data_IF_871213410253
#
_entry.id   IF_871213410253
#
_cell.length_a   1.000
_cell.length_b   1.000
_cell.length_c   1.000
_cell.angle_alpha   90.00
_cell.angle_beta   90.00
_cell.angle_gamma   90.00
#
_symmetry.space_group_name_H-M   'P 1'
#
loop_
_entity.id
_entity.type
_entity.pdbx_description
1 polymer ?
#
# COMPACT_ATOMS: atom_id res chain seq x y z
N UNK A 1 16.22 24.34 -4.07
CA UNK A 1 15.08 23.70 -3.69
C UNK A 1 14.03 23.98 -2.59
N UNK A 2 12.95 23.96 -2.70
CA UNK A 2 12.34 24.46 -1.60
C UNK A 2 11.53 23.36 -0.46
N UNK A 3 11.71 23.20 0.61
CA UNK A 3 11.18 22.02 1.33
C UNK A 3 9.41 22.00 0.87
N UNK A 4 8.85 22.40 0.33
CA UNK A 4 7.79 22.47 -0.13
C UNK A 4 7.81 21.56 -1.18
N UNK A 5 8.46 22.19 -2.28
CA UNK A 5 8.68 21.15 -3.80
C UNK A 5 9.02 20.01 -3.34
N UNK A 6 10.24 19.57 -2.61
CA UNK A 6 10.62 18.48 -1.64
C UNK A 6 9.42 17.81 -1.14
N UNK A 7 8.32 18.34 -0.49
CA UNK A 7 7.06 17.75 -0.09
C UNK A 7 6.16 16.99 -1.23
N UNK A 8 5.91 18.28 -2.12
CA UNK A 8 5.18 17.71 -3.29
C UNK A 8 5.40 16.67 -4.03
N UNK A 9 6.98 16.84 -4.60
CA UNK A 9 7.27 15.47 -5.86
C UNK A 9 7.84 14.76 -5.41
N UNK A 10 8.58 14.37 -4.12
CA UNK A 10 9.68 13.44 -3.32
C UNK A 10 8.91 12.71 -2.23
N UNK A 11 8.22 13.63 -1.79
CA UNK A 11 7.07 13.05 -0.81
C UNK A 11 5.69 12.35 -1.06
N UNK A 12 5.26 13.16 -1.69
CA UNK A 12 4.08 13.20 -2.03
C UNK A 12 3.56 12.26 -3.95
N UNK A 13 4.26 12.68 -4.56
CA UNK A 13 4.83 12.28 -5.92
C UNK A 13 3.30 12.73 -6.84
N UNK A 14 3.55 14.28 -6.46
CA UNK A 14 2.13 14.79 -7.07
C UNK A 14 2.72 15.97 -8.09
N UNK A 15 2.11 16.09 -9.43
CA UNK A 15 2.17 17.27 -10.53
C UNK A 15 1.65 18.37 -9.54
N UNK A 16 2.35 19.67 -9.82
CA UNK A 16 1.52 21.14 -9.78
C UNK A 16 0.51 21.18 -9.90
N UNK A 17 -0.51 20.48 -11.12
CA UNK A 17 -1.20 20.41 -11.49
C UNK A 17 -2.27 19.60 -10.77
N UNK A 18 -1.53 18.41 -10.25
CA UNK A 18 -2.68 17.46 -9.38
C UNK A 18 -2.80 18.22 -8.16
N UNK A 19 -1.78 18.62 -7.60
CA UNK A 19 -1.89 19.39 -6.23
C UNK A 19 -2.65 20.20 -6.12
N UNK A 20 -2.96 20.86 -8.04
CA UNK A 20 -4.20 22.01 -7.64
C UNK A 20 -5.52 21.55 -7.40
N UNK A 21 -5.59 20.55 -8.49
CA UNK A 21 -6.94 20.17 -8.47
C UNK A 21 -7.52 19.36 -7.02
N UNK A 22 -6.37 18.44 -6.52
CA UNK A 22 -6.59 18.02 -5.00
C UNK A 22 -6.81 18.89 -3.83
N UNK A 23 -5.92 20.11 -4.11
CA UNK A 23 -6.11 21.18 -2.86
C UNK A 23 -7.61 22.24 -2.85
N UNK A 24 -8.24 22.37 -4.52
CA UNK A 24 -9.09 23.18 -4.33
C UNK A 24 -8.49 24.35 -4.72
N UNK A 25 -7.38 24.49 -5.05
CA UNK A 25 -6.21 25.91 -5.32
C UNK A 25 -5.55 26.17 -7.00
N UNK A 26 -5.68 27.50 -7.11
CA UNK A 26 -4.57 27.61 -8.41
C UNK A 26 -3.54 27.09 -8.73
N UNK A 27 -3.25 26.66 -10.19
CA UNK A 27 -1.43 26.48 -10.25
C UNK A 27 -0.60 27.36 -9.68
N UNK A 28 -1.09 28.75 -9.76
CA UNK A 28 0.14 29.93 -9.60
C UNK A 28 0.11 29.91 -7.96
N UNK A 29 -0.75 29.34 -6.97
CA UNK A 29 -1.02 29.20 -5.78
C UNK A 29 0.06 28.01 -5.02
N UNK A 30 0.05 26.92 -5.46
CA UNK A 30 1.16 25.82 -5.62
C UNK A 30 2.61 26.11 -5.71
N UNK A 31 2.29 26.42 -7.27
CA UNK A 31 3.89 27.33 -7.07
C UNK A 31 4.57 28.08 -6.30
N UNK A 32 3.97 29.15 -5.71
CA UNK A 32 4.39 29.93 -4.70
C UNK A 32 4.46 29.03 -3.55
N UNK A 33 3.59 28.23 -2.76
CA UNK A 33 3.80 27.25 -2.05
C UNK A 33 5.19 26.45 -2.50
N UNK A 34 5.67 26.13 -3.42
CA UNK A 34 6.46 25.55 -3.60
C UNK A 34 8.38 26.34 -4.06
N UNK A 35 7.69 27.72 -4.12
CA UNK A 35 8.65 29.18 -3.48
C UNK A 35 8.87 28.98 -2.12
N UNK A 36 8.16 28.48 -1.30
CA UNK A 36 8.37 28.78 -0.02
C UNK A 36 7.42 29.31 0.80
N UNK A 37 6.40 29.80 0.42
CA UNK A 37 4.95 30.28 1.09
C UNK A 37 5.01 28.89 2.15
N UNK A 38 4.03 29.01 2.99
CA UNK A 38 3.48 28.01 3.42
C UNK A 38 2.26 27.43 2.76
N UNK A 39 2.01 26.13 3.07
CA UNK A 39 1.03 25.05 2.87
C UNK A 39 -0.11 24.82 3.71
N UNK A 40 -1.38 25.35 3.70
CA UNK A 40 -2.42 25.23 4.82
C UNK A 40 -2.34 24.12 5.27
N UNK A 41 -2.73 23.67 6.08
CA UNK A 41 -2.23 22.31 7.07
C UNK A 41 -3.27 21.42 6.28
N UNK A 42 -4.81 21.58 6.08
CA UNK A 42 -5.88 21.27 5.65
C UNK A 42 -5.18 20.35 3.84
N UNK A 43 -4.65 21.35 3.52
CA UNK A 43 -3.83 20.91 1.96
C UNK A 43 -3.11 19.56 1.85
N UNK A 44 -1.92 20.20 2.99
CA UNK A 44 -0.90 19.73 3.36
C UNK A 44 -1.55 17.61 4.11
N UNK A 45 -2.25 17.71 4.83
CA UNK A 45 -3.20 16.91 5.44
C UNK A 45 -3.59 15.75 4.11
N UNK A 46 -4.52 16.47 3.25
CA UNK A 46 -5.39 15.90 2.07
C UNK A 46 -4.39 15.08 0.65
N UNK A 47 -2.79 16.16 0.81
CA UNK A 47 -1.54 15.41 -0.04
C UNK A 47 -1.22 14.28 0.86
N UNK A 48 -1.19 13.97 1.95
CA UNK A 48 -0.82 13.28 2.51
C UNK A 48 -1.71 11.65 2.63
N UNK A 49 -3.12 12.16 2.63
CA UNK A 49 -3.99 10.95 2.75
C UNK A 49 -4.03 10.46 1.10
N UNK A 50 -3.93 11.22 -0.02
CA UNK A 50 -4.10 10.68 -1.64
C UNK A 50 -3.01 9.98 -1.77
N UNK A 51 -1.66 10.54 -1.29
CA UNK A 51 -0.34 10.03 -1.58
C UNK A 51 -0.36 8.61 -0.63
N UNK A 52 -1.37 7.81 -0.07
CA UNK A 52 -1.41 6.71 0.26
C UNK A 52 -0.44 6.87 1.89
N UNK A 53 0.05 7.60 2.45
CA UNK A 53 0.70 8.03 3.22
C UNK A 53 0.06 8.23 4.91
N UNK A 54 -1.10 7.75 4.98
CA UNK A 54 -2.24 7.98 6.00
C UNK A 54 -3.18 7.07 5.67
N UNK A 55 -2.96 5.98 6.74
CA UNK A 55 -4.40 4.91 6.96
C UNK A 55 -6.03 5.20 7.23
N UNK A 56 -7.07 4.70 6.89
CA UNK A 56 -8.01 5.26 7.11
C UNK A 56 -8.34 5.30 9.13
N UNK A 57 -9.17 6.23 9.20
CA UNK A 57 -9.52 6.31 10.91
C UNK A 57 -10.15 5.70 11.38
N UNK A 58 -10.11 4.46 11.50
CA UNK A 58 -11.32 3.12 11.98
C UNK A 58 -10.26 2.28 12.74
N UNK A 59 -10.81 1.56 14.01
CA UNK A 59 -10.34 0.56 15.08
C UNK A 59 -9.54 -0.01 14.73
N UNK A 60 -10.02 -1.06 13.06
CA UNK A 60 -9.23 -1.73 12.41
C UNK A 60 -7.99 -1.56 12.07
N UNK A 61 -7.95 -0.65 11.90
CA UNK A 61 -6.51 -0.16 11.77
C UNK A 61 -5.80 0.91 12.92
N UNK A 62 -6.34 0.74 14.49
CA UNK A 62 -5.67 1.24 15.59
C UNK A 62 -4.35 0.55 15.51
N UNK A 63 -3.09 1.44 16.24
CA UNK A 63 -2.11 1.00 15.96
C UNK A 63 -1.29 0.59 14.83
N UNK A 64 -1.74 0.59 13.52
CA UNK A 64 -0.96 0.51 12.49
C UNK A 64 -0.83 2.11 12.09
N UNK A 65 0.56 2.35 11.18
CA UNK A 65 1.41 3.52 10.77
C UNK A 65 1.50 3.02 9.01
N UNK A 66 1.56 4.06 8.46
CA UNK A 66 2.36 3.93 7.37
C UNK A 66 3.77 4.73 7.38
N UNK A 67 4.98 3.71 7.38
CA UNK A 67 6.41 4.56 7.66
C UNK A 67 7.19 4.24 5.98
N UNK A 68 7.25 5.85 5.44
CA UNK A 68 7.64 5.61 3.90
C UNK A 68 6.65 4.63 3.38
N UNK A 69 7.51 3.77 3.56
CA UNK A 69 7.38 2.60 1.75
C UNK A 69 7.01 1.18 2.40
N UNK A 70 6.67 1.19 4.07
CA UNK A 70 6.25 -0.22 4.96
C UNK A 70 5.14 0.27 5.77
N UNK A 71 4.75 -0.47 6.19
CA UNK A 71 4.08 -0.74 7.11
C UNK A 71 4.18 -0.85 8.62
N UNK A 72 3.92 -0.10 9.39
CA UNK A 72 4.31 -0.20 10.81
C UNK A 72 3.21 -0.86 11.48
N UNK A 73 3.90 -1.96 12.16
CA UNK A 73 2.38 -2.99 13.07
C UNK A 73 2.50 -2.45 14.66
N UNK A 74 0.97 -2.50 15.27
CA UNK A 74 0.97 -2.42 16.55
C UNK A 74 1.96 -2.69 17.30
N UNK A 75 3.13 -3.82 17.53
CA UNK A 75 4.04 -4.16 17.70
C UNK A 75 5.65 -3.00 16.91
N UNK A 76 5.40 -1.96 16.82
CA UNK A 76 6.46 -1.61 15.85
C UNK A 76 7.20 -2.10 15.06
N UNK A 77 7.08 -3.20 13.95
CA UNK A 77 7.51 -3.95 13.24
C UNK A 77 7.17 -3.44 11.93
N UNK A 78 8.21 -2.95 11.11
CA UNK A 78 8.03 -2.41 9.95
C UNK A 78 7.94 -4.01 9.01
N UNK A 79 6.71 -3.76 8.15
CA UNK A 79 6.61 -4.79 6.90
C UNK A 79 6.29 -4.53 5.38
N UNK A 80 7.18 -4.77 4.71
CA UNK A 80 6.86 -4.76 3.67
C UNK A 80 6.03 -4.97 2.19
N UNK A 81 5.76 -4.09 1.58
CA UNK A 81 4.39 -4.90 0.54
C UNK A 81 4.51 -6.30 0.26
N UNK A 82 5.79 -6.76 0.00
CA UNK A 82 6.15 -8.49 -0.13
C UNK A 82 5.81 -9.55 0.93
N UNK A 83 6.05 -8.72 1.82
CA UNK A 83 6.10 -9.96 3.05
C UNK A 83 4.36 -9.38 3.51
N UNK A 84 3.42 -8.83 3.14
CA UNK A 84 1.86 -8.54 3.44
C UNK A 84 1.44 -9.79 2.17
N UNK A 85 2.10 -9.32 0.78
CA UNK A 85 1.87 -10.56 0.08
C UNK A 85 2.29 -11.80 0.28
N UNK A 86 2.97 -11.83 0.95
CA UNK A 86 3.32 -13.81 1.38
C UNK A 86 2.54 -14.03 2.46
N UNK A 87 2.49 -13.21 3.03
CA UNK A 87 1.32 -13.50 4.11
C UNK A 87 -0.17 -13.74 3.86
N UNK A 88 -0.27 -13.18 3.15
CA UNK A 88 -1.92 -13.30 2.50
C UNK A 88 -1.72 -14.74 1.77
N UNK A 89 -0.66 -15.19 0.57
CA UNK A 89 -0.46 -16.61 0.23
C UNK A 89 -0.60 -17.70 1.38
N UNK A 90 0.01 -17.47 1.66
CA UNK A 90 -0.02 -18.54 3.42
C UNK A 90 -1.10 -18.92 3.57
N UNK A 91 -1.65 -17.47 4.34
CA UNK A 91 -3.42 -17.76 4.39
C UNK A 91 -4.46 -18.29 3.26
N UNK A 92 -3.92 -17.90 2.24
CA UNK A 92 -4.51 -18.89 1.08
C UNK A 92 -4.29 -20.31 0.85
N UNK A 93 -3.07 -20.59 0.93
CA UNK A 93 -2.61 -21.61 0.63
C UNK A 93 -3.22 -22.80 1.57
N UNK A 94 -3.35 -22.59 2.49
CA UNK A 94 -4.02 -23.29 3.68
C UNK A 94 -5.72 -23.06 3.33
N UNK A 95 -6.05 -23.08 2.34
CA UNK A 95 -7.82 -22.83 2.37
C UNK A 95 -7.82 -24.32 1.80
N UNK A 96 -8.94 -24.49 2.87
CA UNK A 96 -10.07 -26.18 2.47
C UNK A 96 -9.94 -26.78 1.54
N UNK A 97 -10.08 -25.76 0.06
CA UNK A 97 -10.42 -26.19 -1.04
C UNK A 97 -9.06 -26.74 -1.95
N UNK A 98 -8.20 -25.63 -1.56
CA UNK A 98 -6.45 -26.33 -1.76
C UNK A 98 -6.15 -27.73 -1.40
N UNK A 99 -6.23 -28.11 -0.05
CA UNK A 99 -6.15 -29.50 0.33
C UNK A 99 -7.15 -29.98 -0.33
N UNK A 100 -8.55 -30.05 -0.48
CA UNK A 100 -9.43 -30.96 -1.03
C UNK A 100 -8.51 -31.18 -2.63
N UNK A 101 -8.16 -30.23 -3.44
CA UNK A 101 -7.78 -30.19 -4.84
C UNK A 101 -6.61 -31.16 -4.91
N UNK A 102 -5.31 -31.22 -3.95
CA UNK A 102 -4.36 -31.15 -4.11
C UNK A 102 -4.61 -33.02 -3.59
N UNK A 103 -5.25 -33.08 -2.61
CA UNK A 103 -5.83 -34.57 -1.99
C UNK A 103 -6.26 -35.63 -3.60
N UNK A 104 -7.25 -34.59 -4.36
CA UNK A 104 -8.01 -35.22 -5.50
C UNK A 104 -6.55 -35.55 -6.67
N UNK A 105 -5.67 -34.83 -7.07
CA UNK A 105 -4.82 -35.06 -7.74
C UNK A 105 -4.06 -35.57 -7.23
N UNK A 106 -3.14 -36.07 -5.65
CA UNK A 106 -2.01 -36.92 -5.84
C UNK A 106 -2.96 -38.33 -6.02
N UNK A 107 -4.11 -38.54 -5.69
CA UNK A 107 -4.62 -40.09 -5.51
C UNK A 107 -5.49 -40.25 -7.45
N UNK A 108 -5.55 -39.01 -8.08
CA UNK A 108 -5.49 -39.35 -9.61
C UNK A 108 -3.97 -39.76 -9.90
N UNK A 109 -2.85 -39.44 -9.75
CA UNK A 109 -1.39 -39.32 -9.97
C UNK A 109 -1.16 -40.67 -9.30
N UNK A 110 -1.32 -40.93 -8.17
CA UNK A 110 -1.37 -42.44 -8.13
C UNK A 110 -1.95 -43.68 -8.71
N UNK A 111 -3.10 -43.54 -9.09
CA UNK A 111 -3.29 -44.40 -10.08
C UNK A 111 -3.34 -44.12 -11.50
N UNK A 112 -2.60 -43.34 -11.91
CA UNK A 112 -2.31 -42.89 -13.54
C UNK A 112 -0.79 -43.74 -13.42
N UNK A 113 0.13 -43.55 -11.94
CA UNK A 113 1.41 -44.18 -12.38
C UNK A 113 1.06 -45.57 -12.07
N UNK A 114 0.10 -46.32 -11.20
CA UNK A 114 -0.26 -48.02 -11.30
C UNK A 114 -0.99 -48.42 -12.36
N UNK A 115 -1.63 -47.47 -13.68
CA UNK A 115 -1.96 -48.18 -14.49
C UNK A 115 -0.83 -48.14 -15.77
N UNK A 116 0.65 -47.42 -15.43
CA UNK A 116 1.27 -46.90 -16.23
C UNK A 116 2.20 -48.20 -16.07
N UNK A 117 2.71 -48.73 -15.07
CA UNK A 117 3.18 -50.00 -14.68
C UNK A 117 2.44 -51.33 -14.37
N UNK A 118 1.52 -51.39 -15.09
CA UNK A 118 0.70 -52.43 -15.65
C UNK A 118 0.88 -52.62 -16.93
#
# INVERSE_FOLDING_TARGET
MHKNQLFRELECGFSVETTAKLCFKSVSTVKRWDMGNPIPPECKRLMRLVSGRELAPSSCWEGFRMNNYRLELPNGQLVSPQQIMVGIALLEINSELEIKTSTKLLNIARILTNLKSS
#
